data_IF_011922459176
#
_entry.id   IF_011922459176
#
_cell.length_a   1.000
_cell.length_b   1.000
_cell.length_c   1.000
_cell.angle_alpha   90.00
_cell.angle_beta   90.00
_cell.angle_gamma   90.00
#
_symmetry.space_group_name_H-M   'P 1'
#
loop_
_entity.id
_entity.type
_entity.pdbx_description
1 polymer ?
#
# COMPACT_ATOMS: atom_id res chain seq x y z
N UNK A 1 21.29 6.49 -16.21
CA UNK A 1 20.04 7.27 -15.96
C UNK A 1 19.21 6.48 -16.45
N UNK A 2 17.88 6.17 -15.81
CA UNK A 2 17.04 5.25 -15.64
C UNK A 2 15.46 6.05 -15.71
N UNK A 3 14.50 5.58 -16.82
CA UNK A 3 13.34 6.22 -17.04
C UNK A 3 12.39 5.58 -16.57
N UNK A 4 11.38 5.46 -15.68
CA UNK A 4 9.86 5.06 -15.07
C UNK A 4 8.68 4.69 -16.12
N UNK A 5 8.55 3.12 -16.73
CA UNK A 5 7.06 3.57 -17.48
C UNK A 5 6.24 2.89 -16.51
N UNK A 6 5.65 3.83 -16.27
CA UNK A 6 4.14 3.48 -15.11
C UNK A 6 3.18 2.29 -15.29
N UNK A 7 3.09 1.96 -16.56
CA UNK A 7 1.81 0.64 -16.67
C UNK A 7 3.00 -0.14 -16.81
N UNK A 8 3.96 -0.46 -16.99
CA UNK A 8 5.10 -1.68 -17.19
C UNK A 8 5.55 -1.90 -15.63
N UNK A 9 5.56 -0.81 -14.80
CA UNK A 9 5.68 -0.86 -13.47
C UNK A 9 7.79 -1.16 -12.98
N UNK A 10 8.12 -0.27 -14.01
CA UNK A 10 9.55 -0.75 -14.60
C UNK A 10 10.55 0.42 -14.71
N UNK A 11 11.70 0.03 -14.29
CA UNK A 11 12.95 1.42 -14.51
C UNK A 11 13.59 1.18 -15.61
N UNK A 12 13.34 1.47 -16.93
CA UNK A 12 14.63 1.24 -17.78
C UNK A 12 15.43 2.11 -18.82
N UNK A 13 16.79 1.73 -19.28
CA UNK A 13 17.14 2.57 -20.45
C UNK A 13 16.71 2.89 -21.44
N UNK A 14 16.09 1.86 -22.35
CA UNK A 14 15.12 1.77 -23.61
C UNK A 14 14.01 2.47 -23.40
N UNK A 15 13.41 2.83 -24.30
CA UNK A 15 11.93 3.59 -24.79
C UNK A 15 10.82 2.88 -23.75
N UNK A 16 9.96 3.63 -23.48
CA UNK A 16 9.25 2.96 -22.81
C UNK A 16 7.69 2.73 -23.61
N UNK A 17 7.85 2.95 -25.41
CA UNK A 17 6.88 3.11 -26.15
C UNK A 17 5.67 3.87 -25.67
N UNK A 18 4.24 3.47 -25.58
CA UNK A 18 3.04 4.19 -25.44
C UNK A 18 2.88 3.72 -23.95
N UNK A 19 3.80 3.89 -23.15
CA UNK A 19 3.66 4.16 -21.84
C UNK A 19 3.85 5.42 -21.08
N UNK A 20 2.81 5.91 -20.20
CA UNK A 20 3.43 6.92 -19.39
C UNK A 20 4.98 6.98 -18.60
N UNK A 21 5.42 7.78 -19.06
CA UNK A 21 7.05 8.59 -18.32
C UNK A 21 7.35 8.85 -17.42
N UNK A 22 7.66 8.03 -16.97
CA UNK A 22 8.34 9.75 -15.45
C UNK A 22 9.85 9.56 -15.59
N UNK A 23 10.26 10.85 -15.62
CA UNK A 23 11.79 11.00 -16.10
C UNK A 23 12.42 11.19 -15.08
N UNK A 24 13.87 10.79 -14.73
CA UNK A 24 14.53 11.26 -13.85
C UNK A 24 14.57 13.22 -13.92
N UNK A 25 14.93 13.37 -12.15
CA UNK A 25 14.36 14.95 -11.73
C UNK A 25 15.49 15.81 -12.58
N UNK A 26 16.97 15.28 -13.39
CA UNK A 26 17.73 15.78 -14.04
C UNK A 26 17.31 16.31 -15.51
N UNK A 27 16.14 15.85 -15.70
CA UNK A 27 15.96 15.92 -16.90
C UNK A 27 14.63 17.01 -17.29
N UNK A 28 14.52 17.81 -17.82
CA UNK A 28 13.82 19.05 -18.19
C UNK A 28 12.37 18.10 -18.72
N UNK A 29 11.33 18.01 -18.10
CA UNK A 29 10.33 17.17 -18.56
C UNK A 29 8.95 17.62 -17.94
N UNK A 30 7.63 17.36 -18.09
CA UNK A 30 6.55 17.57 -17.59
C UNK A 30 6.35 16.42 -16.30
N UNK A 31 6.71 15.45 -16.74
CA UNK A 31 7.19 14.55 -14.99
C UNK A 31 8.34 14.04 -14.73
N UNK A 32 8.81 15.09 -13.93
CA UNK A 32 9.93 14.26 -13.93
C UNK A 32 10.45 14.63 -12.25
N UNK A 33 10.75 13.36 -11.95
CA UNK A 33 11.04 13.23 -10.75
C UNK A 33 10.52 12.09 -9.86
N UNK A 34 10.45 11.99 -8.72
CA UNK A 34 9.46 11.26 -7.73
C UNK A 34 8.23 11.62 -7.46
N UNK A 35 7.65 13.12 -7.92
CA UNK A 35 6.43 13.42 -7.26
C UNK A 35 5.45 12.84 -8.21
N UNK A 36 5.70 12.14 -9.27
CA UNK A 36 4.51 11.89 -10.38
C UNK A 36 4.76 10.33 -10.06
N UNK A 37 5.43 9.60 -9.37
CA UNK A 37 5.18 8.16 -9.15
C UNK A 37 4.05 7.55 -8.29
N UNK A 38 3.16 6.44 -8.83
CA UNK A 38 2.00 6.57 -8.12
C UNK A 38 2.67 5.57 -6.48
N UNK A 39 2.26 6.18 -5.63
CA UNK A 39 2.67 6.31 -3.99
C UNK A 39 1.19 6.21 -3.19
N UNK A 40 1.75 5.57 -2.00
CA UNK A 40 0.86 5.74 -0.92
C UNK A 40 1.28 7.33 -0.16
N UNK A 41 0.46 7.61 0.22
CA UNK A 41 0.82 9.11 0.81
C UNK A 41 1.46 8.96 2.60
N UNK A 42 2.55 9.75 2.45
CA UNK A 42 3.27 9.83 3.52
C UNK A 42 2.69 10.44 4.44
N UNK A 43 3.08 10.34 5.81
CA UNK A 43 2.12 11.21 6.75
C UNK A 43 0.99 10.30 7.61
N UNK A 44 0.65 9.20 7.18
CA UNK A 44 -0.32 8.81 7.55
C UNK A 44 -0.38 8.47 8.86
N UNK A 45 -1.54 8.71 9.67
CA UNK A 45 -1.02 7.83 11.28
C UNK A 45 -0.97 6.01 10.81
N UNK A 46 -0.20 5.78 11.87
CA UNK A 46 0.01 4.57 12.35
C UNK A 46 -1.64 3.40 12.52
N UNK A 47 -1.55 2.29 12.10
CA UNK A 47 -3.25 1.85 12.33
C UNK A 47 -3.21 0.90 14.03
N UNK A 48 -3.74 1.07 14.58
CA UNK A 48 -3.67 0.55 15.81
C UNK A 48 -5.05 -0.82 15.70
N UNK A 49 -4.96 -2.33 15.64
CA UNK A 49 -5.67 -2.94 15.50
C UNK A 49 -5.55 -3.91 16.33
N UNK A 50 -7.02 -4.28 16.82
CA UNK A 50 -7.28 -5.62 17.80
C UNK A 50 -6.71 -7.29 17.11
N UNK A 51 -5.96 -8.05 17.60
CA UNK A 51 -5.75 -9.54 17.73
C UNK A 51 -7.26 -10.30 17.40
N UNK A 52 -7.24 -10.70 16.95
CA UNK A 52 -8.83 -11.81 16.73
C UNK A 52 -9.99 -11.53 15.87
N UNK A 53 -9.78 -9.80 15.51
CA UNK A 53 -10.81 -9.40 15.29
C UNK A 53 -10.60 -8.97 13.52
N UNK A 54 -11.80 -9.50 12.99
CA UNK A 54 -11.89 -8.83 11.25
C UNK A 54 -11.77 -7.20 11.25
N UNK A 55 -10.94 -6.69 10.72
CA UNK A 55 -10.93 -5.02 10.19
C UNK A 55 -10.53 -5.08 9.19
N UNK A 56 -11.27 -4.01 8.82
CA UNK A 56 -10.80 -2.96 7.22
C UNK A 56 -9.72 -2.08 7.45
N UNK A 57 -8.82 -2.05 6.52
CA UNK A 57 -7.96 -0.91 6.24
C UNK A 57 -8.30 -0.10 5.27
N UNK A 58 -8.21 1.12 5.40
CA UNK A 58 -8.43 2.50 3.85
C UNK A 58 -6.87 2.65 4.50
N UNK A 59 -6.44 3.18 3.15
CA UNK A 59 -4.96 3.31 2.68
C UNK A 59 -5.14 4.47 1.52
N UNK A 60 -4.73 5.35 2.24
CA UNK A 60 -4.45 7.27 1.59
C UNK A 60 -3.30 6.81 0.12
N UNK A 61 -3.83 7.16 -1.27
CA UNK A 61 -2.68 6.92 -2.33
C UNK A 61 -2.66 8.40 -2.72
N UNK A 62 -1.74 8.31 -3.79
CA UNK A 62 -1.72 9.46 -4.58
C UNK A 62 -0.73 9.19 -6.38
N UNK A 63 -0.99 10.32 -7.23
CA UNK A 63 -0.73 9.74 -8.54
C UNK A 63 -1.47 8.59 -9.16
N UNK A 64 -3.05 8.40 -8.94
CA UNK A 64 -3.39 7.47 -9.63
C UNK A 64 -3.92 7.93 -11.18
N UNK A 65 -3.40 7.74 -12.25
CA UNK A 65 -3.62 7.52 -13.64
C UNK A 65 -4.68 7.32 -13.75
N UNK A 66 -5.89 7.70 -14.91
CA UNK A 66 -7.10 7.47 -15.04
C UNK A 66 -7.72 5.89 -15.26
N UNK A 67 -6.19 5.32 -16.28
CA UNK A 67 -6.58 3.80 -16.74
C UNK A 67 -6.37 2.97 -15.74
N UNK A 68 -5.62 3.20 -14.16
CA UNK A 68 -5.65 2.71 -13.01
C UNK A 68 -6.60 2.23 -12.57
N UNK A 69 -7.83 2.96 -11.98
CA UNK A 69 -8.92 3.35 -11.53
C UNK A 69 -9.75 2.18 -12.16
N UNK A 70 -9.61 1.62 -13.32
CA UNK A 70 -10.19 0.36 -14.24
C UNK A 70 -9.73 -0.95 -13.73
N UNK A 71 -8.75 -1.10 -13.15
CA UNK A 71 -7.94 -2.26 -13.06
C UNK A 71 -8.38 -2.68 -11.52
N UNK A 72 -7.89 -4.18 -10.95
CA UNK A 72 -8.39 -4.67 -9.85
C UNK A 72 -7.69 -4.22 -9.12
N UNK A 73 -7.97 -3.43 -7.61
CA UNK A 73 -7.65 -3.53 -6.65
C UNK A 73 -7.24 -4.24 -5.53
N UNK A 74 -5.97 -4.26 -4.90
CA UNK A 74 -5.43 -5.17 -3.87
C UNK A 74 -4.78 -4.97 -2.85
N UNK A 75 -5.13 -5.03 -1.64
CA UNK A 75 -3.52 -5.04 -0.59
C UNK A 75 -2.68 -6.16 0.06
N UNK A 76 -1.67 -5.90 -0.18
CA UNK A 76 -0.60 -6.61 0.26
C UNK A 76 -0.17 -6.31 2.00
N UNK A 77 -0.77 -7.29 2.70
CA UNK A 77 -0.61 -7.23 4.00
C UNK A 77 0.44 -8.49 4.63
N UNK A 78 1.53 -7.61 5.00
CA UNK A 78 2.72 -8.05 5.62
C UNK A 78 2.10 -8.30 7.12
N UNK A 79 2.23 -9.06 8.13
CA UNK A 79 2.30 -9.66 9.41
C UNK A 79 2.88 -10.75 10.08
N UNK A 80 4.08 -10.41 10.72
CA UNK A 80 4.27 -11.84 11.20
C UNK A 80 5.20 -12.50 10.30
N UNK A 81 6.20 -11.70 9.50
CA UNK A 81 6.24 -12.26 7.96
C UNK A 81 5.77 -13.09 7.17
N UNK A 82 4.58 -12.95 7.27
CA UNK A 82 3.54 -13.94 6.60
C UNK A 82 3.05 -12.48 5.68
N UNK A 83 2.81 -13.06 4.17
CA UNK A 83 1.74 -12.19 3.12
C UNK A 83 0.88 -12.59 2.96
N UNK A 84 -0.51 -11.53 2.95
CA UNK A 84 -1.48 -11.82 2.16
C UNK A 84 -1.74 -10.95 1.19
N UNK A 85 -2.26 -11.58 0.16
CA UNK A 85 -3.34 -10.74 -0.66
C UNK A 85 -4.69 -10.55 -0.85
N UNK A 86 -4.64 -9.42 -0.22
CA UNK A 86 -6.65 -9.28 -0.49
C UNK A 86 -7.07 -8.66 -1.35
N UNK A 87 -8.23 -8.75 -2.04
CA UNK A 87 -8.96 -7.39 -2.14
C UNK A 87 -9.79 -6.11 -1.90
N UNK A 88 -9.56 -5.08 -2.73
CA UNK A 88 -9.36 -3.79 -1.89
C UNK A 88 -10.57 -3.30 -3.34
N UNK A 89 -11.17 -2.07 -2.98
CA UNK A 89 -11.95 -1.24 -3.82
C UNK A 89 -11.24 0.47 -3.55
N UNK A 90 -11.01 0.71 -5.13
CA UNK A 90 -10.61 2.40 -4.99
C UNK A 90 -12.11 3.08 -4.80
N UNK A 91 -11.83 3.82 -4.32
CA UNK A 91 -12.99 5.24 -3.85
C UNK A 91 -12.17 6.60 -4.03
N UNK A 92 -12.02 7.42 -4.98
CA UNK A 92 -11.59 8.70 -4.94
C UNK A 92 -10.26 8.31 -5.14
N UNK A 93 -9.40 8.68 -3.80
CA UNK A 93 -8.05 8.28 -3.61
C UNK A 93 -7.79 7.78 -2.19
N UNK A 94 -8.31 6.86 -1.85
CA UNK A 94 -8.82 5.78 -0.83
C UNK A 94 -8.94 4.18 -1.41
N UNK A 95 -8.03 3.56 -0.63
CA UNK A 95 -7.55 2.01 -1.06
C UNK A 95 -8.76 1.64 -0.21
N UNK A 96 -9.53 1.11 -0.37
CA UNK A 96 -10.74 0.01 0.98
C UNK A 96 -10.17 -1.06 1.43
N UNK A 97 -9.36 -1.89 1.80
CA UNK A 97 -9.09 -3.30 1.82
C UNK A 97 -10.33 -4.09 2.47
N UNK A 98 -10.76 -5.45 1.56
CA UNK A 98 -11.77 -6.16 2.15
C UNK A 98 -11.47 -6.63 3.77
N UNK A 99 -11.81 -6.92 4.39
CA UNK A 99 -12.12 -7.71 6.34
C UNK A 99 -11.13 -8.25 6.30
N UNK A 100 -10.26 -8.16 7.21
CA UNK A 100 -8.97 -9.25 7.15
C UNK A 100 -9.02 -9.58 8.86
N UNK A 101 -8.81 -10.42 8.67
CA UNK A 101 -8.43 -10.71 10.66
C UNK A 101 -7.05 -11.18 11.22
N UNK A 102 -7.05 -10.10 11.84
CA UNK A 102 -5.26 -9.34 12.36
C UNK A 102 -5.17 -10.87 13.22
N UNK A 103 -4.02 -11.42 13.40
CA UNK A 103 -3.63 -12.65 14.63
C UNK A 103 -2.18 -11.58 15.09
N UNK A 104 -2.08 -11.84 16.31
CA UNK A 104 -1.00 -12.09 16.95
C UNK A 104 -0.88 -13.14 17.43
N UNK A 105 -0.26 -13.83 16.86
CA UNK A 105 -0.20 -15.25 17.60
C UNK A 105 1.80 -15.66 18.36
N UNK A 106 2.24 -14.48 18.44
CA UNK A 106 3.11 -13.81 19.62
C UNK A 106 3.04 -13.92 21.39
N UNK A 107 4.30 -14.18 21.63
CA UNK A 107 3.84 -13.92 22.89
C UNK A 107 4.43 -12.19 23.38
N UNK A 108 4.15 -11.56 22.51
CA UNK A 108 4.64 -9.84 22.90
C UNK A 108 3.32 -9.55 22.75
N UNK A 109 2.79 -8.14 23.59
CA UNK A 109 1.71 -7.58 23.66
C UNK A 109 0.87 -6.95 22.29
N UNK A 110 2.00 -6.54 21.14
CA UNK A 110 1.95 -6.48 19.76
C UNK A 110 3.12 -6.57 19.00
N UNK A 111 2.23 -6.88 17.60
CA UNK A 111 3.34 -7.14 16.86
C UNK A 111 3.10 -6.15 15.35
N UNK A 112 3.99 -5.83 14.70
CA UNK A 112 4.08 -4.88 13.86
C UNK A 112 3.67 -5.17 12.35
N UNK A 113 3.09 -4.59 11.47
CA UNK A 113 2.84 -5.18 10.02
C UNK A 113 3.20 -3.96 8.88
N UNK A 114 2.90 -4.20 7.77
CA UNK A 114 2.83 -2.88 6.85
C UNK A 114 1.77 -3.56 5.72
N UNK A 115 0.81 -2.66 4.87
CA UNK A 115 0.37 -2.77 4.29
C UNK A 115 0.51 -1.80 2.88
N UNK A 116 0.76 -2.25 1.69
CA UNK A 116 1.01 -1.95 0.37
C UNK A 116 -0.08 -2.34 -0.53
N UNK A 117 -0.86 -1.07 -1.80
CA UNK A 117 -1.49 -1.18 -2.50
C UNK A 117 -0.92 -1.81 -3.69
N UNK A 118 -1.43 -2.79 -4.18
CA UNK A 118 -1.10 -3.59 -5.57
C UNK A 118 -2.35 -2.99 -6.40
N UNK A 119 -1.74 -3.04 -7.69
CA UNK A 119 -3.41 -2.73 -8.89
C UNK A 119 -2.95 -3.47 -10.13
N UNK A 120 -3.48 -3.80 -11.04
CA UNK A 120 -3.18 -4.28 -12.46
C UNK A 120 -3.85 -5.80 -11.94
N UNK A 121 -4.02 -6.43 -13.63
CA UNK A 121 -5.26 -7.64 -13.17
C UNK A 121 -3.84 -8.84 -13.61
N UNK A 122 -2.71 -8.96 -13.74
CA UNK A 122 -2.09 -9.77 -14.23
C UNK A 122 -0.29 -9.68 -13.31
N UNK A 123 0.12 -8.64 -13.13
CA UNK A 123 1.21 -8.52 -12.44
C UNK A 123 1.50 -7.92 -10.80
N UNK A 124 0.12 -7.96 -10.32
CA UNK A 124 0.44 -6.88 -9.00
C UNK A 124 0.90 -5.72 -8.61
N UNK A 125 1.26 -5.02 -9.63
CA UNK A 125 1.84 -3.85 -9.65
C UNK A 125 1.47 -2.99 -8.29
N UNK A 126 3.01 -2.44 -7.60
CA UNK A 126 2.92 -1.92 -6.51
C UNK A 126 3.10 -0.53 -6.55
N UNK A 127 2.41 0.28 -5.95
CA UNK A 127 2.42 1.26 -5.11
C UNK A 127 4.23 1.75 -4.44
N UNK A 128 4.18 3.05 -4.77
CA UNK A 128 5.55 3.10 -4.00
C UNK A 128 5.16 3.31 -2.43
N UNK A 129 5.84 2.65 -1.68
CA UNK A 129 5.25 3.19 0.30
C UNK A 129 4.77 1.77 0.67
N UNK A 130 4.00 2.39 2.17
CA UNK A 130 3.32 0.72 2.84
C UNK A 130 2.68 2.09 4.11
N UNK A 131 1.78 1.64 4.41
CA UNK A 131 1.34 1.84 5.55
C UNK A 131 1.53 1.31 6.57
N UNK A 132 2.27 1.15 7.86
CA UNK A 132 2.42 0.84 9.17
C UNK A 132 1.15 0.25 9.94
N UNK A 133 1.29 -0.81 10.65
CA UNK A 133 0.07 -0.84 11.30
C UNK A 133 0.17 -1.68 12.77
N UNK A 134 -0.09 -1.58 14.01
CA UNK A 134 0.31 -2.54 15.01
C UNK A 134 -1.27 -3.35 15.41
N UNK A 135 -0.44 -4.71 16.05
CA UNK A 135 -1.61 -5.55 16.09
C UNK A 135 -1.48 -5.58 17.65
N UNK A 136 -2.73 -5.31 18.46
CA UNK A 136 -2.51 -5.64 19.86
C UNK A 136 -3.39 -7.05 20.86
N UNK A 137 -2.46 -7.56 21.42
CA UNK A 137 -3.29 -8.53 21.96
C UNK A 137 -3.58 -7.84 23.56
N UNK A 138 -4.81 -7.54 23.95
CA UNK A 138 -5.51 -7.33 25.36
C UNK A 138 -5.77 -7.83 26.23
N UNK A 139 -5.56 -8.98 25.87
CA UNK A 139 -5.11 -10.44 26.92
C UNK A 139 -3.79 -10.34 27.94
N UNK A 140 -2.90 -9.45 27.18
CA UNK A 140 -1.53 -9.34 27.38
C UNK A 140 -1.27 -7.59 28.02
N UNK A 141 -1.45 -6.78 27.16
CA UNK A 141 -1.76 -5.30 27.31
C UNK A 141 -2.75 -4.73 27.13
N UNK A 142 -3.65 -4.21 28.03
CA UNK A 142 -5.04 -3.58 27.85
C UNK A 142 -4.84 -1.76 27.65
N UNK A 143 -3.30 -1.70 27.79
CA UNK A 143 -3.78 -0.22 27.69
C UNK A 143 -3.32 0.38 26.18
N UNK A 144 -3.26 -0.98 25.18
CA UNK A 144 -3.23 0.01 23.38
C UNK A 144 -5.02 -0.01 23.19
N UNK A 145 -4.40 1.23 22.67
CA UNK A 145 -5.87 2.26 22.20
C UNK A 145 -7.01 1.26 21.21
N UNK A 146 -5.87 0.09 21.00
CA UNK A 146 -7.21 -1.03 20.02
C UNK A 146 -8.35 -1.74 20.96
N UNK A 147 -7.44 -1.86 22.58
CA UNK A 147 -8.17 -2.63 23.46
C UNK A 147 -9.46 -1.87 23.88
N UNK A 148 -9.67 -0.13 23.92
CA UNK A 148 -10.65 0.48 24.57
C UNK A 148 -11.57 1.01 23.64
N UNK A 149 -11.32 0.74 22.84
CA UNK A 149 -12.06 0.67 21.89
C UNK A 149 -13.50 -0.45 21.02
#
# INVERSE_FOLDING_TARGET
>A
MCTWCVTKSRCTKQECGNDNVIYPKSVVALMSGPNFCPRVVEGQKELVLKSGQRQKITIKITQIYLYMAFTPWKCKINVNGKEHIIIANLIADNVYCESFEFRNESDEPYVTGTVSVLWDYEYNKAFDGYLPFRVCRCDLDDSCVACTK
#
